data_IF_192669590181
#
_entry.id   IF_192669590181
#
_cell.length_a   1.000
_cell.length_b   1.000
_cell.length_c   1.000
_cell.angle_alpha   90.00
_cell.angle_beta   90.00
_cell.angle_gamma   90.00
#
_symmetry.space_group_name_H-M   'P 1'
#
loop_
_entity.id
_entity.type
_entity.pdbx_description
1 polymer ?
#
# COMPACT_ATOMS: atom_id res chain seq x y z
N UNK A 1 -12.37 -10.14 2.87
CA UNK A 1 -10.80 -10.27 3.52
C UNK A 1 -10.20 -9.46 2.17
N UNK A 2 -9.15 -9.03 2.83
CA UNK A 2 -8.30 -8.20 1.87
C UNK A 2 -7.33 -8.91 0.44
N UNK A 3 -7.18 -10.04 0.86
CA UNK A 3 -7.12 -11.17 -0.13
C UNK A 3 -7.92 -11.35 -1.80
N UNK A 4 -8.64 -11.01 -1.59
CA UNK A 4 -10.04 -10.80 -3.09
C UNK A 4 -9.23 -9.50 -3.87
N UNK A 5 -8.84 -8.55 -3.05
CA UNK A 5 -8.69 -7.30 -3.69
C UNK A 5 -7.06 -7.03 -4.35
N UNK A 6 -6.26 -7.36 -4.02
CA UNK A 6 -5.11 -7.61 -3.69
C UNK A 6 -4.09 -9.10 -3.71
N UNK A 7 -3.16 -9.28 -5.08
CA UNK A 7 -2.25 -10.38 -4.86
C UNK A 7 -1.32 -10.11 -3.73
N UNK A 8 -0.91 -10.78 -2.53
CA UNK A 8 0.08 -10.94 -1.35
C UNK A 8 1.03 -11.93 -1.92
N UNK A 9 2.04 -10.87 -2.02
CA UNK A 9 3.28 -11.80 -2.44
C UNK A 9 4.24 -11.45 -0.68
N UNK A 10 5.14 -12.60 -0.79
CA UNK A 10 5.64 -12.54 0.76
C UNK A 10 6.75 -11.68 0.89
N UNK A 11 7.08 -10.41 0.45
CA UNK A 11 8.24 -9.50 0.46
C UNK A 11 8.74 -9.81 1.95
N UNK A 12 9.93 -10.24 2.61
CA UNK A 12 10.78 -9.68 3.04
C UNK A 12 10.60 -8.39 4.30
N UNK A 13 10.42 -9.27 5.35
CA UNK A 13 10.10 -7.68 6.08
C UNK A 13 8.96 -6.68 6.23
N UNK A 14 8.23 -7.50 5.53
CA UNK A 14 6.39 -6.67 5.30
C UNK A 14 5.42 -7.67 6.09
N UNK A 15 4.51 -7.21 6.47
CA UNK A 15 3.65 -8.34 7.10
C UNK A 15 2.67 -8.51 5.41
N UNK A 16 2.52 -8.28 4.21
CA UNK A 16 2.17 -8.31 3.49
C UNK A 16 2.51 -6.79 2.13
N UNK A 17 2.92 -7.39 0.77
CA UNK A 17 2.92 -6.86 0.02
C UNK A 17 1.58 -7.25 -0.85
N UNK A 18 1.89 -6.27 -2.28
CA UNK A 18 0.82 -6.31 -3.18
C UNK A 18 1.43 -5.36 -4.13
N UNK A 19 0.56 -5.93 -5.59
CA UNK A 19 0.74 -5.67 -7.20
C UNK A 19 -0.20 -5.70 -7.96
N UNK A 20 -0.73 -4.78 -8.10
CA UNK A 20 -1.88 -4.27 -9.15
C UNK A 20 -1.89 -4.13 -10.22
N UNK A 21 -2.82 -4.24 -11.36
CA UNK A 21 -2.59 -4.87 -13.03
C UNK A 21 -2.78 -2.90 -13.49
N UNK A 22 -3.29 -2.13 -12.77
CA UNK A 22 -2.54 -0.38 -12.89
C UNK A 22 -1.27 -0.23 -12.75
N UNK A 23 -0.33 -0.95 -12.61
CA UNK A 23 0.94 -0.71 -12.27
C UNK A 23 1.34 0.15 -11.05
N UNK A 24 0.34 -0.08 -10.20
CA UNK A 24 0.87 0.28 -8.97
C UNK A 24 1.56 -0.75 -8.34
N UNK A 25 2.33 -1.15 -7.47
CA UNK A 25 2.80 -2.24 -6.05
C UNK A 25 3.67 -1.22 -4.90
N UNK A 26 2.95 -1.98 -3.78
CA UNK A 26 3.66 -1.36 -2.58
C UNK A 26 3.74 -2.51 -1.39
N UNK A 27 3.51 -2.02 -0.15
CA UNK A 27 4.04 -3.15 0.56
C UNK A 27 3.54 -2.57 1.99
N UNK A 28 3.23 -3.32 2.93
CA UNK A 28 2.93 -2.84 4.64
C UNK A 28 4.08 -3.45 5.23
N UNK A 29 4.29 -2.97 6.35
CA UNK A 29 4.98 -3.46 7.21
C UNK A 29 5.25 -2.64 8.85
N UNK A 30 5.14 -3.45 9.47
CA UNK A 30 5.85 -3.51 10.96
C UNK A 30 6.59 -2.99 11.67
N UNK A 31 6.66 -1.72 11.66
CA UNK A 31 7.89 -1.32 12.45
C UNK A 31 7.96 -0.65 13.59
N UNK A 32 8.94 -0.92 15.16
CA UNK A 32 8.77 -0.51 16.20
C UNK A 32 7.40 -0.19 16.76
N UNK A 33 6.61 1.07 16.32
CA UNK A 33 5.38 1.56 17.23
C UNK A 33 4.76 1.47 16.22
N UNK A 34 4.36 1.06 14.91
CA UNK A 34 3.21 1.16 14.03
C UNK A 34 3.59 1.02 12.83
N UNK A 35 2.75 1.31 11.86
CA UNK A 35 2.54 0.26 10.37
C UNK A 35 3.06 1.36 9.25
N UNK A 36 3.97 1.17 8.68
CA UNK A 36 4.29 1.55 7.53
C UNK A 36 3.96 1.43 6.04
N UNK A 37 3.12 2.06 5.35
CA UNK A 37 2.98 1.66 4.01
C UNK A 37 3.41 2.20 3.10
N UNK A 38 3.67 1.59 1.97
CA UNK A 38 4.56 2.67 0.80
C UNK A 38 3.71 2.14 -0.04
N UNK A 39 3.65 2.86 -1.11
CA UNK A 39 2.61 3.06 -2.47
C UNK A 39 3.62 3.33 -3.67
N UNK A 40 4.06 2.62 -4.65
CA UNK A 40 4.83 3.02 -5.93
C UNK A 40 4.27 3.10 -7.03
N UNK A 41 4.61 4.02 -7.67
CA UNK A 41 3.99 4.13 -9.04
C UNK A 41 2.67 5.25 -9.19
N UNK A 42 2.53 6.26 -7.76
CA UNK A 42 1.47 7.07 -8.01
C UNK A 42 1.69 8.35 -8.80
N UNK A 43 0.91 8.38 -9.66
CA UNK A 43 0.99 10.02 -10.27
C UNK A 43 0.44 10.77 -9.16
N UNK A 44 0.76 12.08 -9.75
CA UNK A 44 0.25 12.94 -8.80
C UNK A 44 -1.09 13.32 -8.16
N UNK A 45 -2.15 13.33 -9.20
CA UNK A 45 -3.10 13.06 -8.85
C UNK A 45 -3.84 12.43 -7.99
N UNK A 46 -3.62 11.04 -8.22
CA UNK A 46 -3.59 9.20 -7.14
C UNK A 46 -3.12 10.00 -6.08
N UNK A 47 -1.56 10.20 -5.86
CA UNK A 47 -1.27 10.93 -4.48
C UNK A 47 -2.42 11.76 -3.46
N UNK A 48 -2.38 13.18 -4.46
CA UNK A 48 -3.50 13.78 -3.44
C UNK A 48 -5.38 13.03 -3.12
N UNK A 49 -5.71 12.14 -4.32
CA UNK A 49 -6.94 11.65 -3.80
C UNK A 49 -6.65 10.91 -2.33
N UNK A 50 -4.52 9.72 -2.28
CA UNK A 50 -4.45 9.35 -1.16
C UNK A 50 -4.70 10.06 0.26
N UNK A 51 -3.56 11.46 0.25
CA UNK A 51 -3.71 12.15 1.40
C UNK A 51 -4.98 12.85 1.49
N UNK A 52 -5.79 13.10 0.64
CA UNK A 52 -7.18 13.74 0.53
C UNK A 52 -7.91 12.42 1.75
N UNK A 53 -7.95 11.38 1.66
CA UNK A 53 -8.17 10.35 1.99
C UNK A 53 -8.06 9.94 3.70
N UNK A 54 -6.67 10.23 3.76
CA UNK A 54 -5.74 10.11 5.30
C UNK A 54 -6.37 11.04 5.79
N UNK A 55 -6.77 12.30 5.33
CA UNK A 55 -7.00 13.63 6.12
C UNK A 55 -8.48 13.46 6.65
N UNK A 56 -9.61 12.56 6.18
CA UNK A 56 -10.70 12.09 6.58
C UNK A 56 -10.90 11.08 7.26
N UNK A 57 -10.08 9.80 7.90
CA UNK A 57 -9.58 8.99 8.75
C UNK A 57 -10.14 9.59 9.59
#
# INVERSE_FOLDING_TARGET
>A
MLSRLVHLESWHGTLTGFKVENGLDGNVSERGDGYEMVIRGLSVDQLIKVAGFIKQL
#
